data_IF_120843237248
#
_entry.id   IF_120843237248
#
_cell.length_a   1.000
_cell.length_b   1.000
_cell.length_c   1.000
_cell.angle_alpha   90.00
_cell.angle_beta   90.00
_cell.angle_gamma   90.00
#
_symmetry.space_group_name_H-M   'P 1'
#
loop_
_entity.id
_entity.type
_entity.pdbx_description
1 polymer ?
#
# COMPACT_ATOMS: atom_id res chain seq x y z
N UNK A 1 -3.10 0.09 8.24
CA UNK A 1 -3.92 0.51 6.82
C UNK A 1 -5.00 1.56 6.68
N UNK A 2 -4.95 2.66 6.60
CA UNK A 2 -6.18 3.82 6.89
C UNK A 2 -6.55 3.73 5.44
N UNK A 3 -6.13 3.74 4.33
CA UNK A 3 -7.53 3.30 2.96
C UNK A 3 -6.33 2.36 1.89
N UNK A 4 -7.02 1.75 1.47
CA UNK A 4 -7.14 0.71 0.15
C UNK A 4 -7.88 0.83 -0.73
N UNK A 5 -7.36 1.51 -2.39
CA UNK A 5 -8.29 1.49 -3.17
C UNK A 5 -7.48 0.87 -4.28
N UNK A 6 -8.19 0.04 -5.80
CA UNK A 6 -8.07 -0.19 -7.22
C UNK A 6 -7.79 0.94 -7.99
N UNK A 7 -6.38 1.08 -8.59
CA UNK A 7 -6.22 1.84 -9.55
C UNK A 7 -6.48 1.79 -10.63
N UNK A 8 -5.47 0.62 -11.18
CA UNK A 8 -6.01 -0.21 -12.21
C UNK A 8 -5.87 -1.59 -12.07
N UNK A 9 -6.73 -2.54 -13.00
CA UNK A 9 -6.63 -3.73 -13.11
C UNK A 9 -6.56 -4.32 -14.61
N UNK A 10 -5.65 -3.42 -15.69
CA UNK A 10 -5.17 -3.76 -16.83
C UNK A 10 -4.37 -5.06 -16.93
N UNK A 11 -4.60 -6.27 -17.79
CA UNK A 11 -3.32 -7.24 -17.65
C UNK A 11 -3.65 -7.81 -17.02
N UNK A 12 -2.35 -8.60 -16.27
CA UNK A 12 -1.87 -9.02 -15.30
C UNK A 12 -1.64 -8.85 -13.95
N UNK A 13 -1.24 -7.31 -14.35
CA UNK A 13 -0.84 -6.93 -12.84
C UNK A 13 -2.17 -5.97 -12.39
N UNK A 14 -1.99 -5.70 -11.01
CA UNK A 14 -2.85 -4.81 -10.45
C UNK A 14 -2.12 -3.70 -9.61
N UNK A 15 -2.97 -2.36 -9.96
CA UNK A 15 -2.26 -1.34 -9.07
C UNK A 15 -3.11 -0.37 -8.79
N UNK A 16 -2.54 -0.94 -7.28
CA UNK A 16 -3.45 -0.44 -5.80
C UNK A 16 -2.91 0.54 -5.08
N UNK A 17 -3.64 1.60 -4.80
CA UNK A 17 -2.99 2.69 -3.80
C UNK A 17 -3.22 2.23 -2.41
N UNK A 18 -2.67 2.78 -1.71
CA UNK A 18 -2.84 2.46 -0.37
C UNK A 18 -2.38 4.38 0.45
N UNK A 19 -3.28 4.28 1.45
CA UNK A 19 -2.32 5.47 2.31
C UNK A 19 -2.28 3.97 4.09
N UNK A 20 -1.28 4.45 4.14
CA UNK A 20 -0.35 3.71 5.20
C UNK A 20 0.14 4.97 5.79
N UNK A 21 0.24 4.38 7.54
CA UNK A 21 0.37 4.88 8.95
C UNK A 21 1.78 4.82 8.75
N UNK A 22 2.57 5.83 9.00
CA UNK A 22 3.89 5.69 9.44
C UNK A 22 4.44 5.45 10.76
N UNK A 23 3.80 4.99 11.50
CA UNK A 23 4.29 5.07 13.02
C UNK A 23 4.93 4.26 13.64
N UNK A 24 5.52 4.29 14.95
CA UNK A 24 6.03 2.66 15.49
C UNK A 24 4.73 1.84 15.72
N UNK A 25 3.61 1.85 15.85
CA UNK A 25 2.52 1.13 15.82
C UNK A 25 2.88 -0.04 14.71
N UNK A 26 3.46 0.09 13.36
CA UNK A 26 3.93 -0.80 12.79
C UNK A 26 2.64 -1.82 11.57
N UNK A 27 2.32 -1.32 10.85
CA UNK A 27 1.44 -1.72 10.09
C UNK A 27 1.57 -1.69 8.80
N UNK A 28 2.34 -0.52 8.53
CA UNK A 28 2.38 -0.05 7.39
C UNK A 28 3.15 0.07 6.12
N UNK A 29 3.88 -1.28 5.54
CA UNK A 29 4.90 -1.10 4.61
C UNK A 29 3.88 -1.72 3.48
N UNK A 30 3.89 -1.47 2.46
CA UNK A 30 3.11 -2.28 1.04
C UNK A 30 3.53 -3.64 1.02
N UNK A 31 4.24 -4.32 1.62
CA UNK A 31 4.69 -5.25 1.12
C UNK A 31 3.96 -6.43 2.00
N UNK A 32 3.81 -5.63 3.51
CA UNK A 32 3.07 -6.25 4.40
C UNK A 32 1.35 -6.06 3.81
N UNK A 33 1.25 -5.23 3.50
CA UNK A 33 -0.12 -5.09 3.30
C UNK A 33 -0.48 -6.16 1.85
N UNK A 34 0.53 -6.00 1.40
CA UNK A 34 -0.10 -7.25 -0.38
C UNK A 34 0.15 -8.55 0.16
N UNK A 35 0.80 -8.65 0.99
CA UNK A 35 0.68 -10.48 1.52
C UNK A 35 -0.75 -10.43 2.24
N UNK A 36 -1.14 -9.60 3.18
CA UNK A 36 -2.25 -9.67 4.07
C UNK A 36 -3.85 -9.61 2.71
N UNK A 37 -3.35 -9.21 1.62
CA UNK A 37 -4.08 -9.23 1.05
C UNK A 37 -4.26 -10.63 -0.06
N UNK A 38 -3.12 -11.96 0.30
CA UNK A 38 -3.40 -13.02 -0.41
C UNK A 38 -2.53 -12.68 -1.93
N UNK A 39 -1.75 -12.00 -2.44
CA UNK A 39 -0.87 -11.84 -3.19
C UNK A 39 0.20 -12.54 -2.96
N UNK A 40 0.66 -13.43 -3.61
CA UNK A 40 1.54 -14.71 -3.62
C UNK A 40 3.48 -14.00 -3.77
N UNK A 41 3.51 -13.12 -4.29
CA UNK A 41 4.61 -12.02 -5.03
C UNK A 41 4.53 -10.67 -3.89
N UNK A 42 6.25 -10.06 -3.63
CA UNK A 42 5.95 -8.58 -3.33
C UNK A 42 5.65 -7.82 -4.30
N UNK A 43 5.33 -6.62 -4.03
CA UNK A 43 4.67 -5.68 -4.95
C UNK A 43 6.22 -5.42 -6.31
N UNK A 44 5.92 -5.94 -7.31
CA UNK A 44 6.73 -5.05 -8.51
C UNK A 44 7.52 -3.81 -8.36
N UNK A 45 6.85 -3.02 -7.85
CA UNK A 45 7.17 -1.70 -7.84
C UNK A 45 6.36 -0.96 -6.96
N UNK A 46 6.83 0.33 -6.18
CA UNK A 46 6.61 0.98 -5.11
C UNK A 46 6.51 2.18 -5.76
N UNK A 47 5.69 2.88 -6.15
CA UNK A 47 5.47 4.90 -5.77
C UNK A 47 4.76 5.25 -4.72
N UNK A 48 5.78 6.18 -3.92
CA UNK A 48 5.39 6.91 -3.15
C UNK A 48 5.36 8.15 -3.80
N UNK A 49 3.87 8.37 -3.89
CA UNK A 49 3.61 9.82 -4.34
C UNK A 49 3.06 11.01 -2.92
N UNK A 50 2.80 10.74 -1.78
CA UNK A 50 2.73 11.57 -1.07
C UNK A 50 2.99 10.99 0.51
N UNK A 51 3.34 12.22 1.17
CA UNK A 51 3.71 11.92 2.53
C UNK A 51 2.35 12.79 3.17
N UNK A 52 1.45 12.73 4.30
CA UNK A 52 0.58 13.60 4.61
C UNK A 52 0.76 13.45 6.15
N UNK A 53 1.10 14.41 7.05
CA UNK A 53 1.81 15.02 8.36
C UNK A 53 0.09 15.19 8.99
N UNK A 54 0.07 14.32 9.99
CA UNK A 54 -0.97 14.67 10.76
C UNK A 54 -0.46 16.09 12.39
N UNK A 55 -1.06 17.54 12.05
CA UNK A 55 -0.73 18.18 13.39
C UNK A 55 -1.21 17.67 14.48
N UNK A 56 -0.76 17.79 15.41
CA UNK A 56 -0.67 17.47 16.76
C UNK A 56 -1.74 18.79 17.71
#
# INVERSE_FOLDING_TARGET
>A
VDDLWLLDSSNEVRTIGMRLRCDSGGSGRPEQVTLALGFPCHPISIHRTRLILQNG
#
